data_IF_972626461343
#
_entry.id   IF_972626461343
#
_cell.length_a   1.000
_cell.length_b   1.000
_cell.length_c   1.000
_cell.angle_alpha   90.00
_cell.angle_beta   90.00
_cell.angle_gamma   90.00
#
_symmetry.space_group_name_H-M   'P 1'
#
loop_
_entity.id
_entity.type
_entity.pdbx_description
1 polymer ?
#
# COMPACT_ATOMS: atom_id res chain seq x y z
N UNK A 1 16.18 -25.32 -6.84
CA UNK A 1 15.80 -25.63 -5.39
C UNK A 1 16.45 -25.43 -4.48
N UNK A 2 17.58 -25.09 -4.46
CA UNK A 2 18.68 -24.76 -3.51
C UNK A 2 17.87 -23.20 -2.68
N UNK A 3 17.48 -22.26 -3.55
CA UNK A 3 16.78 -21.00 -3.06
C UNK A 3 15.55 -20.76 -1.62
N UNK A 4 15.12 -22.41 -1.56
CA UNK A 4 14.02 -22.57 -0.81
C UNK A 4 14.54 -22.75 0.38
N UNK A 5 15.50 -23.13 0.86
CA UNK A 5 16.34 -23.68 1.62
C UNK A 5 16.88 -22.72 2.52
N UNK A 6 16.99 -21.76 2.07
CA UNK A 6 17.46 -20.26 2.59
C UNK A 6 16.22 -19.26 3.55
N UNK A 7 16.68 -19.34 4.71
CA UNK A 7 15.60 -18.57 5.93
C UNK A 7 15.00 -17.48 5.49
N UNK A 8 15.66 -16.29 4.28
CA UNK A 8 15.59 -15.17 4.86
C UNK A 8 14.30 -14.92 2.86
N UNK A 9 14.83 -15.95 1.74
CA UNK A 9 13.67 -16.21 0.83
C UNK A 9 12.48 -16.81 1.80
N UNK A 10 12.05 -17.25 2.08
CA UNK A 10 11.13 -18.00 2.34
C UNK A 10 10.52 -16.93 3.67
N UNK A 11 11.46 -16.16 4.42
CA UNK A 11 10.75 -14.72 4.93
C UNK A 11 9.99 -14.16 3.66
N UNK A 12 11.11 -13.79 2.91
CA UNK A 12 10.82 -13.38 1.31
C UNK A 12 9.22 -13.66 0.80
N UNK A 13 8.84 -14.62 0.75
CA UNK A 13 8.02 -15.46 0.07
C UNK A 13 6.56 -15.35 1.05
N UNK A 14 6.43 -15.55 1.82
CA UNK A 14 5.25 -15.21 3.21
C UNK A 14 4.81 -13.85 3.15
N UNK A 15 6.08 -13.20 3.30
CA UNK A 15 5.69 -11.56 3.55
C UNK A 15 5.09 -10.83 2.41
N UNK A 16 5.68 -11.39 1.20
CA UNK A 16 5.35 -11.03 -0.85
C UNK A 16 3.95 -11.60 -0.18
N UNK A 17 3.33 -12.47 0.16
CA UNK A 17 2.33 -13.64 0.31
C UNK A 17 1.56 -11.77 0.51
N UNK A 18 1.33 -12.23 2.30
CA UNK A 18 0.76 -11.48 3.26
C UNK A 18 0.72 -9.98 2.76
N UNK A 19 1.83 -9.20 2.29
CA UNK A 19 1.62 -8.15 1.45
C UNK A 19 0.97 -7.91 0.32
N UNK A 20 0.39 -8.70 -0.43
CA UNK A 20 -0.04 -9.42 -1.85
C UNK A 20 -1.65 -9.05 -1.43
N UNK A 21 -1.60 -9.80 0.37
CA UNK A 21 -3.03 -9.76 0.37
C UNK A 21 -4.05 -8.65 1.33
N UNK A 22 -2.59 -8.18 1.51
CA UNK A 22 -3.38 -6.96 2.29
C UNK A 22 -3.19 -5.29 1.22
N UNK A 23 -2.65 -5.31 0.36
CA UNK A 23 -2.14 -4.32 -0.73
C UNK A 23 -3.83 -5.07 -1.74
N UNK A 24 -4.08 -6.20 -1.69
CA UNK A 24 -5.29 -6.27 -2.70
C UNK A 24 -6.49 -5.90 -2.00
N UNK A 25 -6.39 -6.51 -1.15
CA UNK A 25 -7.76 -5.71 0.28
C UNK A 25 -7.77 -4.35 -0.33
N UNK A 26 -7.41 -3.55 0.35
CA UNK A 26 -6.80 -2.55 0.17
C UNK A 26 -7.00 -1.20 -1.13
N UNK A 27 -6.02 -2.08 -1.65
CA UNK A 27 -5.70 -1.24 -3.12
C UNK A 27 -6.78 -1.17 -4.01
N UNK A 28 -7.87 -2.20 -4.08
CA UNK A 28 -8.81 -2.82 -4.53
C UNK A 28 -10.14 -1.79 -4.20
N UNK A 29 -10.42 -0.86 -3.08
CA UNK A 29 -10.91 0.43 -2.50
C UNK A 29 -10.27 1.12 -2.92
N UNK A 30 -9.01 1.68 -2.50
CA UNK A 30 -8.66 2.66 -3.32
C UNK A 30 -8.46 3.20 -4.54
N UNK A 31 -8.19 1.82 -5.78
CA UNK A 31 -8.24 2.29 -6.80
C UNK A 31 -9.94 2.20 -7.76
N UNK A 32 -10.87 1.95 -7.11
CA UNK A 32 -11.89 1.71 -7.24
C UNK A 32 -12.73 3.34 -6.69
N UNK A 33 -12.42 4.37 -5.89
CA UNK A 33 -12.62 5.48 -5.13
C UNK A 33 -11.63 6.12 -5.96
N UNK A 34 -10.91 6.10 -6.98
CA UNK A 34 -10.03 6.82 -7.50
C UNK A 34 -9.25 7.64 -6.88
N UNK A 35 -8.90 6.98 -5.43
CA UNK A 35 -7.87 7.75 -4.17
C UNK A 35 -6.02 7.31 -4.96
N UNK A 36 -6.12 6.58 -5.78
CA UNK A 36 -4.42 6.46 -5.74
C UNK A 36 -3.68 7.29 -5.50
N UNK A 37 -3.86 8.60 -5.57
CA UNK A 37 -2.55 9.73 -4.81
C UNK A 37 -2.30 9.68 -3.67
N UNK A 38 -3.49 8.64 -2.61
CA UNK A 38 -2.95 8.98 -1.05
C UNK A 38 -2.33 7.79 -0.92
N UNK A 39 -1.99 6.68 -1.85
CA UNK A 39 -1.44 5.62 -1.30
C UNK A 39 0.40 6.59 -0.73
N UNK A 40 0.52 7.31 -2.28
CA UNK A 40 2.05 8.04 -2.16
C UNK A 40 2.07 9.33 -1.26
N UNK A 41 1.05 9.97 -0.81
CA UNK A 41 0.42 10.51 0.42
C UNK A 41 1.34 10.56 1.32
N UNK A 42 0.41 9.40 1.81
CA UNK A 42 0.07 8.76 3.39
C UNK A 42 1.97 8.15 3.39
N UNK A 43 2.51 7.56 2.36
CA UNK A 43 3.61 6.93 2.08
C UNK A 43 4.60 7.75 2.55
N UNK A 44 4.36 9.04 2.15
CA UNK A 44 5.49 10.08 2.42
C UNK A 44 5.04 10.80 3.62
N UNK A 45 4.44 10.95 4.20
CA UNK A 45 3.87 11.70 5.06
C UNK A 45 4.24 10.72 6.52
N UNK A 46 4.10 9.42 6.48
CA UNK A 46 5.00 8.27 7.76
C UNK A 46 5.77 8.96 7.86
N UNK A 47 6.70 9.52 6.90
CA UNK A 47 8.24 9.79 7.50
C UNK A 47 8.29 10.88 8.20
N UNK A 48 7.18 11.78 8.53
CA UNK A 48 7.14 12.65 9.53
C UNK A 48 7.02 11.83 11.17
N UNK A 49 6.22 10.81 11.09
CA UNK A 49 6.29 9.68 12.13
C UNK A 49 7.41 9.05 12.66
N UNK A 50 8.18 8.30 11.52
CA UNK A 50 9.67 7.96 11.39
C UNK A 50 10.69 9.21 12.05
N UNK A 51 10.78 10.37 11.41
CA UNK A 51 11.73 11.64 12.13
C UNK A 51 11.43 11.86 13.49
N UNK A 52 9.96 11.40 13.91
CA UNK A 52 9.61 11.65 15.14
C UNK A 52 10.52 10.92 16.21
N UNK A 53 10.19 9.42 15.80
CA UNK A 53 10.43 8.49 16.61
C UNK A 53 12.01 8.16 17.29
N UNK A 54 12.59 8.84 15.61
CA UNK A 54 14.50 8.66 15.54
C UNK A 54 14.42 9.54 16.62
N UNK A 55 13.65 11.50 16.48
CA UNK A 55 13.74 12.01 17.39
C UNK A 55 13.82 11.71 18.90
N UNK A 56 13.00 11.34 19.32
CA UNK A 56 12.07 10.81 20.91
C UNK A 56 12.67 9.67 21.28
N UNK A 57 13.54 8.85 20.69
CA UNK A 57 13.51 7.59 20.89
C UNK A 57 12.47 6.54 21.32
N UNK A 58 11.60 7.01 20.74
CA UNK A 58 10.24 5.74 20.60
C UNK A 58 10.39 4.92 19.39
N UNK A 59 10.45 3.76 19.27
CA UNK A 59 10.30 2.95 17.84
C UNK A 59 9.57 3.50 16.39
N UNK A 60 10.79 3.61 15.65
CA UNK A 60 10.18 4.36 14.29
C UNK A 60 8.92 4.19 14.08
N UNK A 61 8.65 2.95 13.56
CA UNK A 61 7.60 2.27 12.84
C UNK A 61 6.36 2.87 13.64
N UNK A 62 6.40 2.20 14.98
CA UNK A 62 5.07 3.02 15.72
C UNK A 62 4.56 4.31 15.85
N UNK A 63 5.66 5.32 16.01
CA UNK A 63 5.71 6.94 15.70
C UNK A 63 4.78 6.69 14.11
N UNK A 64 5.43 6.53 13.05
CA UNK A 64 5.21 5.86 11.64
C UNK A 64 3.82 5.76 11.50
N UNK A 65 2.89 4.86 12.16
CA UNK A 65 1.98 4.15 12.44
C UNK A 65 0.97 5.40 12.58
N UNK A 66 1.11 6.03 13.96
CA UNK A 66 0.26 7.00 14.40
C UNK A 66 0.67 8.40 13.78
N UNK A 67 1.55 8.48 12.94
CA UNK A 67 1.47 9.89 12.39
C UNK A 67 0.66 9.37 11.03
N UNK A 68 0.76 8.23 10.38
CA UNK A 68 0.47 7.87 9.26
C UNK A 68 -1.34 7.97 9.23
N UNK A 69 -1.61 7.39 10.53
CA UNK A 69 -3.20 7.45 10.76
C UNK A 69 -3.65 8.66 10.76
N UNK A 70 -2.95 9.56 11.72
CA UNK A 70 -3.05 10.72 12.07
C UNK A 70 -3.27 11.81 10.58
N UNK A 71 -2.66 11.74 9.77
CA UNK A 71 -2.42 11.70 8.59
C UNK A 71 -3.99 11.67 7.78
N UNK A 72 -3.90 10.97 8.07
CA UNK A 72 -4.90 10.12 7.17
C UNK A 72 -6.32 10.30 7.42
N UNK A 73 -6.65 10.63 8.97
CA UNK A 73 -7.87 11.33 9.11
C UNK A 73 -8.08 12.68 9.00
N UNK A 74 -6.84 13.22 9.39
CA UNK A 74 -6.77 14.74 8.63
C UNK A 74 -6.97 15.08 7.16
N UNK A 75 -6.36 14.36 6.35
CA UNK A 75 -6.87 14.21 4.72
C UNK A 75 -8.40 14.12 4.77
N UNK A 76 -9.18 12.87 5.62
CA UNK A 76 -10.21 13.16 5.38
C UNK A 76 -11.11 14.33 6.15
N UNK A 77 -10.62 14.45 6.94
CA UNK A 77 -11.42 15.42 7.93
C UNK A 77 -11.52 16.64 6.84
N UNK A 78 -10.50 17.08 6.42
CA UNK A 78 -9.97 18.51 5.60
C UNK A 78 -10.97 18.17 3.97
N UNK A 79 -10.48 17.38 3.41
CA UNK A 79 -11.62 16.56 1.98
C UNK A 79 -13.09 16.75 2.00
N UNK A 80 -13.22 16.66 3.75
CA UNK A 80 -14.93 17.04 3.89
C UNK A 80 -15.36 18.80 3.77
N UNK A 81 -14.48 19.52 3.65
CA UNK A 81 -14.59 20.60 3.72
C UNK A 81 -14.98 21.46 2.23
N UNK A 82 -16.13 21.81 1.98
CA UNK A 82 -16.46 22.35 0.81
C UNK A 82 -15.12 23.13 0.02
N UNK A 83 -14.60 23.47 0.76
CA UNK A 83 -13.12 24.68 -0.01
C UNK A 83 -12.38 23.82 -0.26
N UNK A 84 -11.85 22.41 -0.19
CA UNK A 84 -10.94 21.38 -0.41
C UNK A 84 -11.00 20.42 -0.93
N UNK A 85 -10.18 20.13 -2.46
CA UNK A 85 -10.18 18.78 -3.26
C UNK A 85 -9.09 17.98 -2.35
N UNK A 86 -9.43 16.85 -2.43
CA UNK A 86 -9.15 15.30 -1.77
C UNK A 86 -7.48 15.30 -2.48
N UNK A 87 -6.88 15.65 -3.23
CA UNK A 87 -5.46 15.77 -3.90
C UNK A 87 -4.95 16.80 -3.07
N UNK A 88 -5.85 17.99 -3.11
CA UNK A 88 -4.55 19.07 -2.26
C UNK A 88 -5.04 18.63 -0.65
N UNK A 89 -5.83 18.37 0.13
CA UNK A 89 -5.71 17.92 1.63
C UNK A 89 -4.17 16.93 1.55
N UNK A 90 -4.18 15.64 0.57
CA UNK A 90 -3.38 14.33 0.35
C UNK A 90 -1.35 15.31 0.66
N UNK A 91 -1.87 16.41 -0.58
CA UNK A 91 -0.65 17.00 -0.79
C UNK A 91 -0.07 17.95 0.49
N UNK A 92 -1.03 18.64 1.39
CA UNK A 92 -0.71 19.26 2.51
C UNK A 92 0.18 17.72 3.36
N UNK A 93 -0.18 16.90 4.14
CA UNK A 93 -0.11 16.47 4.60
C UNK A 93 1.30 14.99 4.25
N UNK A 94 1.46 15.12 2.88
CA UNK A 94 2.29 14.53 2.09
C UNK A 94 4.12 15.78 2.80
N UNK A 95 3.49 17.04 1.98
CA UNK A 95 4.46 17.83 2.52
C UNK A 95 5.04 18.28 3.82
N UNK A 96 3.66 18.65 4.75
CA UNK A 96 4.12 18.66 6.25
C UNK A 96 4.99 16.82 6.65
N UNK A 97 4.51 16.16 6.14
CA UNK A 97 5.36 14.74 6.76
C UNK A 97 6.86 14.96 6.52
N UNK A 98 7.15 15.55 5.32
CA UNK A 98 8.09 15.14 4.87
C UNK A 98 9.12 15.92 5.38
N UNK A 99 8.89 17.79 5.70
CA UNK A 99 9.25 18.49 6.33
C UNK A 99 9.42 18.12 7.57
N UNK A 100 8.73 18.05 8.33
CA UNK A 100 8.88 17.26 9.93
C UNK A 100 9.50 15.75 9.87
N UNK A 101 9.64 14.80 9.01
CA UNK A 101 10.59 13.86 9.07
C UNK A 101 12.28 14.20 8.43
N UNK A 102 12.35 14.99 8.00
CA UNK A 102 13.44 15.73 7.66
C UNK A 102 13.92 16.67 8.73
N UNK A 103 13.61 17.39 9.71
CA UNK A 103 14.07 18.16 10.35
C UNK A 103 13.83 17.43 11.63
N UNK A 104 13.36 16.10 12.02
CA UNK A 104 13.23 15.46 13.42
C UNK A 104 14.59 14.52 12.97
N UNK A 105 14.68 14.36 11.91
CA UNK A 105 16.00 13.69 11.59
C UNK A 105 17.15 14.44 12.06
N UNK A 106 17.07 15.31 11.41
CA UNK A 106 18.33 16.33 11.65
C UNK A 106 18.78 16.73 13.50
N UNK A 107 17.34 17.21 13.95
CA UNK A 107 17.72 16.91 15.28
C UNK A 107 17.96 16.06 16.07
N UNK A 108 18.05 15.07 15.54
CA UNK A 108 17.43 13.90 16.30
C UNK A 108 19.69 13.68 16.97
N UNK A 109 19.68 12.88 18.20
CA UNK A 109 21.39 13.06 18.47
C UNK A 109 22.13 11.98 17.70
N UNK A 110 22.82 11.50 17.35
CA UNK A 110 23.88 10.83 16.85
C UNK A 110 24.35 10.83 14.78
N UNK A 111 24.54 9.51 14.15
CA UNK A 111 24.31 9.33 12.86
C UNK A 111 22.42 9.19 12.25
N UNK A 112 22.40 9.97 11.53
CA UNK A 112 21.49 10.06 11.15
C UNK A 112 21.30 8.75 10.17
N UNK A 113 20.16 7.74 9.99
CA UNK A 113 20.44 6.61 9.16
C UNK A 113 19.72 7.31 8.06
N UNK A 114 20.44 6.31 6.90
CA UNK A 114 20.13 6.62 5.43
C UNK A 114 18.76 6.74 5.28
N UNK A 115 17.57 7.68 5.02
CA UNK A 115 16.45 7.67 4.32
C UNK A 115 16.17 6.94 2.88
N UNK A 116 17.39 6.63 2.17
CA UNK A 116 17.32 6.05 1.27
C UNK A 116 16.96 4.53 1.37
N UNK A 117 17.33 3.80 2.27
CA UNK A 117 16.84 2.20 2.84
C UNK A 117 15.16 2.40 3.17
N UNK A 118 14.48 3.76 3.65
CA UNK A 118 13.24 3.64 4.06
C UNK A 118 12.68 3.75 2.47
N UNK A 119 12.99 4.15 1.62
CA UNK A 119 12.51 4.94 0.12
C UNK A 119 12.50 3.23 -0.47
N UNK A 120 13.56 2.34 -0.84
CA UNK A 120 13.41 1.01 -1.80
C UNK A 120 13.47 0.04 -0.93
N UNK A 121 13.67 0.37 0.51
CA UNK A 121 13.04 -1.21 1.38
C UNK A 121 13.66 -1.89 0.86
N UNK A 122 14.34 -3.77 1.68
CA UNK A 122 14.49 -4.40 1.07
C UNK A 122 13.96 -5.70 1.65
N UNK A 123 13.34 -6.75 0.74
CA UNK A 123 12.38 -7.56 1.02
C UNK A 123 12.96 -8.68 1.64
N UNK A 124 14.58 -9.00 1.31
CA UNK A 124 15.33 -10.23 1.69
C UNK A 124 15.67 -9.64 3.38
N UNK A 125 15.46 -8.58 4.27
CA UNK A 125 15.66 -8.66 5.52
C UNK A 125 14.61 -8.64 6.04
N UNK A 126 13.98 -9.19 5.89
CA UNK A 126 11.91 -9.55 6.52
C UNK A 126 12.54 -10.73 7.67
N UNK A 127 12.00 -9.90 9.42
CA UNK A 127 11.88 -10.42 10.02
C UNK A 127 10.59 -11.37 10.66
N UNK A 128 10.55 -12.38 11.70
CA UNK A 128 9.37 -12.82 11.92
C UNK A 128 8.94 -12.20 12.50
N UNK A 129 9.00 -10.82 13.32
CA UNK A 129 8.42 -10.00 14.17
C UNK A 129 7.44 -9.26 12.70
N UNK A 130 7.70 -9.04 11.68
CA UNK A 130 7.41 -8.20 10.13
C UNK A 130 6.19 -9.17 9.93
N UNK A 131 6.68 -10.44 9.94
CA UNK A 131 5.46 -11.52 9.10
C UNK A 131 4.57 -11.94 10.49
N UNK A 132 4.81 -11.75 11.62
CA UNK A 132 3.70 -11.23 12.47
C UNK A 132 2.73 -9.94 12.63
N UNK A 133 3.19 -8.77 12.14
CA UNK A 133 2.83 -7.75 12.20
C UNK A 133 1.73 -7.88 11.27
N UNK A 134 2.60 -8.20 9.68
CA UNK A 134 1.74 -8.18 8.46
C UNK A 134 0.41 -8.84 8.57
N UNK A 135 1.05 -10.75 9.25
CA UNK A 135 0.07 -11.88 9.11
C UNK A 135 -1.24 -11.11 9.80
N UNK A 136 -0.95 -10.57 11.08
CA UNK A 136 -2.37 -9.97 11.69
C UNK A 136 -3.08 -9.29 11.27
N UNK A 137 -2.45 -8.07 10.49
CA UNK A 137 -2.97 -7.37 10.02
C UNK A 137 -3.82 -7.80 8.85
N UNK A 138 -2.94 -8.58 8.07
CA UNK A 138 -3.83 -9.13 6.36
C UNK A 138 -5.21 -9.93 7.62
N UNK A 139 -5.17 -10.84 8.09
CA UNK A 139 -5.98 -10.99 9.00
C UNK A 139 -7.20 -10.40 9.43
N UNK A 140 -7.06 -9.36 10.03
CA UNK A 140 -8.11 -8.39 10.22
C UNK A 140 -8.53 -7.68 9.50
N UNK A 141 -7.96 -7.41 8.19
CA UNK A 141 -8.34 -6.95 6.60
C UNK A 141 -9.31 -7.93 6.23
N UNK A 142 -8.64 -9.80 6.02
CA UNK A 142 -9.48 -10.33 5.90
C UNK A 142 -10.89 -10.47 6.57
N UNK A 143 -10.81 -10.48 7.67
CA UNK A 143 -12.40 -10.71 8.63
C UNK A 143 -13.32 -9.73 8.19
N UNK A 144 -12.41 -8.09 8.38
CA UNK A 144 -13.40 -7.07 8.55
C UNK A 144 -13.75 -7.03 6.69
N UNK A 145 -13.50 -7.12 5.42
CA UNK A 145 -13.87 -7.08 4.48
C UNK A 145 -14.53 -8.46 4.53
N UNK A 146 -14.36 -9.67 4.92
CA UNK A 146 -15.93 -10.52 4.71
C UNK A 146 -17.06 -10.42 5.60
N UNK A 147 -17.04 -9.20 6.71
CA UNK A 147 -18.12 -8.97 7.23
C UNK A 147 -18.88 -8.05 6.05
N UNK A 148 -17.84 -6.81 6.17
CA UNK A 148 -18.54 -5.79 6.09
C UNK A 148 -18.22 -5.44 4.01
N UNK A 149 -18.37 -6.59 3.43
CA UNK A 149 -17.74 -6.17 1.63
C UNK A 149 -19.22 -5.36 0.93
N UNK A 150 -20.11 -5.81 1.26
CA UNK A 150 -21.58 -4.88 0.85
C UNK A 150 -21.65 -3.21 1.27
N UNK A 151 -21.54 -2.83 2.42
CA UNK A 151 -21.15 -1.68 2.84
C UNK A 151 -19.88 -1.34 2.69
N UNK A 152 -18.89 -1.48 2.16
CA UNK A 152 -17.67 -1.22 1.80
C UNK A 152 -17.62 -0.58 0.08
N UNK A 153 -18.37 -1.57 -0.44
CA UNK A 153 -18.72 -1.81 -2.19
C UNK A 153 -19.57 -0.25 -2.26
N UNK A 154 -20.60 0.01 -1.32
CA UNK A 154 -21.79 1.01 -1.28
C UNK A 154 -21.07 2.23 -1.09
N UNK A 155 -20.05 2.50 0.07
CA UNK A 155 -19.03 3.60 0.37
C UNK A 155 -18.46 3.75 -0.91
N UNK A 156 -17.72 2.82 -1.48
CA UNK A 156 -16.73 2.94 -2.47
C UNK A 156 -17.54 3.13 -3.83
N UNK A 157 -18.58 2.98 -4.44
CA UNK A 157 -19.29 3.47 -5.63
C UNK A 157 -20.17 4.87 -5.62
N UNK A 158 -20.93 4.58 -4.13
CA UNK A 158 -22.03 5.73 -4.06
C UNK A 158 -22.17 5.78 -3.00
N UNK A 159 -21.87 7.20 -2.41
CA UNK A 159 -21.92 7.32 -1.11
C UNK A 159 -23.22 7.68 -0.52
N UNK A 160 -24.34 8.35 -1.52
CA UNK A 160 -25.82 8.59 -1.01
C UNK A 160 -26.43 7.34 -1.08
N UNK A 161 -26.33 6.17 -2.05
CA UNK A 161 -27.17 5.06 -2.16
C UNK A 161 -26.45 4.58 -0.52
N UNK A 162 -25.20 4.51 0.20
CA UNK A 162 -24.58 3.86 0.86
C UNK A 162 -25.54 4.70 2.63
N UNK A 163 -25.36 5.82 2.27
CA UNK A 163 -26.65 6.81 2.78
C UNK A 163 -27.99 6.20 3.43
N UNK A 164 -28.88 6.13 1.90
CA UNK A 164 -30.08 5.72 1.59
C UNK A 164 -30.48 4.64 2.31
N UNK A 165 -29.45 3.66 2.86
CA UNK A 165 -29.63 1.90 3.28
C UNK A 165 -28.86 2.05 4.65
N UNK A 166 -29.29 3.21 5.25
CA UNK A 166 -28.70 3.57 6.52
C UNK A 166 -27.06 3.26 7.03
N UNK A 167 -26.27 3.25 6.15
CA UNK A 167 -25.32 2.45 6.28
C UNK A 167 -23.68 4.13 6.90
N UNK A 168 -23.60 4.00 7.92
CA UNK A 168 -22.99 5.11 8.56
C UNK A 168 -21.81 5.36 7.89
N UNK A 169 -21.48 6.44 6.71
CA UNK A 169 -20.68 6.44 5.85
C UNK A 169 -19.43 6.73 6.21
N UNK A 170 -19.76 8.19 7.32
CA UNK A 170 -18.43 8.33 8.07
C UNK A 170 -17.75 7.73 8.53
N UNK A 171 -17.88 6.64 9.45
CA UNK A 171 -17.40 5.72 9.94
C UNK A 171 -16.54 5.05 9.22
N UNK A 172 -16.99 4.49 7.98
CA UNK A 172 -16.35 3.27 6.94
C UNK A 172 -15.32 3.89 6.40
N UNK A 173 -15.41 5.09 6.12
CA UNK A 173 -14.38 6.08 5.36
C UNK A 173 -13.30 6.51 6.44
N UNK A 174 -13.19 6.65 7.72
CA UNK A 174 -12.51 6.63 8.67
C UNK A 174 -12.02 5.34 8.80
N UNK A 175 -12.13 4.56 9.06
CA UNK A 175 -11.97 3.02 9.66
C UNK A 175 -11.04 2.61 8.28
N UNK A 176 -11.35 2.77 7.31
CA UNK A 176 -10.71 2.58 5.58
C UNK A 176 -9.31 2.72 5.44
N UNK A 177 -9.50 4.24 5.83
CA UNK A 177 -8.25 5.08 6.06
C UNK A 177 -7.27 5.24 7.07
N UNK A 178 -8.02 4.75 8.19
CA UNK A 178 -7.06 4.06 8.71
C UNK A 178 -6.53 2.67 8.39
N UNK A 179 -7.30 1.52 7.65
CA UNK A 179 -6.46 0.74 7.51
C UNK A 179 -5.43 1.16 6.10
N UNK A 180 -5.72 1.80 5.29
CA UNK A 180 -5.35 2.46 4.13
C UNK A 180 -3.56 2.63 4.95
N UNK A 181 -3.39 3.06 6.15
CA UNK A 181 -2.47 4.05 6.43
C UNK A 181 -1.65 2.92 7.57
N UNK A 182 -2.43 1.89 8.44
CA UNK A 182 -1.62 0.62 8.43
C UNK A 182 -1.15 -0.13 8.11
N UNK A 183 -1.64 -0.68 6.25
CA UNK A 183 -1.36 -1.43 5.48
C UNK A 183 0.09 -0.42 4.62
N UNK A 184 0.35 0.63 4.77
CA UNK A 184 1.25 1.76 4.21
C UNK A 184 2.43 1.01 5.38
N UNK A 185 2.14 1.54 6.39
CA UNK A 185 3.20 1.40 7.39
C UNK A 185 3.65 0.17 7.65
N UNK A 186 2.77 -0.89 7.68
CA UNK A 186 3.05 -2.60 7.92
C UNK A 186 4.29 -3.14 6.42
N UNK A 187 3.77 -2.16 5.22
CA UNK A 187 4.47 -2.97 4.55
C UNK A 187 5.85 -1.77 4.29
N UNK A 188 5.77 -0.63 4.33
CA UNK A 188 6.59 0.42 4.61
C UNK A 188 8.51 -0.31 4.53
N UNK A 189 7.96 -1.30 5.66
CA UNK A 189 9.47 -1.62 6.36
C UNK A 189 10.29 -2.59 5.46
N UNK A 190 9.34 -3.68 4.93
CA UNK A 190 9.39 -4.52 4.26
C UNK A 190 9.95 -4.53 2.47
N UNK A 191 8.70 -3.87 2.10
CA UNK A 191 9.36 -3.07 0.46
C UNK A 191 9.55 -1.82 -0.21
N UNK A 192 9.39 -0.71 1.17
CA UNK A 192 10.03 0.22 1.09
C UNK A 192 8.84 0.86 0.18
N UNK A 193 8.90 2.51 0.22
CA UNK A 193 7.79 3.70 -0.23
C UNK A 193 7.63 3.22 -1.96
N UNK A 194 8.45 3.04 -2.53
CA UNK A 194 7.85 3.16 -3.95
C UNK A 194 7.18 1.65 -4.44
N UNK A 195 7.57 0.29 -3.63
CA UNK A 195 7.02 -0.33 -4.16
C UNK A 195 5.72 -0.54 -3.38
N UNK A 196 5.86 -0.13 -1.94
CA UNK A 196 4.01 -0.17 -1.50
C UNK A 196 3.09 0.33 -2.57
N UNK A 197 3.27 1.46 -3.05
CA UNK A 197 2.56 2.75 -4.21
C UNK A 197 2.42 1.49 -5.00
N UNK A 198 3.28 0.65 -5.63
CA UNK A 198 2.94 -0.14 -6.51
C UNK A 198 2.20 -1.24 -6.49
N UNK A 199 2.62 -2.23 -5.48
CA UNK A 199 1.13 -2.95 -4.92
C UNK A 199 0.15 -2.41 -4.72
N UNK A 200 -0.15 -1.91 -4.27
CA UNK A 200 -1.49 -0.77 -4.23
C UNK A 200 -2.46 -0.36 -5.37
N UNK A 201 -1.85 -0.01 -6.27
CA UNK A 201 -1.84 0.78 -7.51
C UNK A 201 -1.88 -0.10 -8.88
N UNK A 202 -0.71 -0.79 -9.09
CA UNK A 202 -0.23 -1.94 -10.57
C UNK A 202 -1.32 -2.75 -10.64
N UNK A 203 -1.34 -3.96 -9.46
CA UNK A 203 -2.21 -5.32 -9.67
C UNK A 203 -3.45 -5.01 -10.20
N UNK A 204 -4.43 -3.76 -9.18
CA UNK A 204 -5.73 -3.78 -9.24
C UNK A 204 -6.20 -2.85 -10.59
N UNK A 205 -5.23 -2.43 -10.64
CA UNK A 205 -4.86 -1.61 -12.38
C UNK A 205 -5.24 -2.84 -13.62
N UNK A 206 -4.48 -3.61 -13.21
CA UNK A 206 -4.64 -4.73 -14.48
C UNK A 206 -5.55 -5.82 -14.54
N UNK A 207 -6.33 -5.65 -12.91
CA UNK A 207 -7.37 -6.54 -12.99
C UNK A 207 -8.93 -5.54 -13.41
N UNK A 208 -8.58 -4.45 -13.28
CA UNK A 208 -9.48 -3.44 -14.12
C UNK A 208 -9.78 -3.32 -15.38
N UNK A 209 -8.62 -4.13 -16.74
CA UNK A 209 -8.47 -4.67 -17.31
C UNK A 209 -9.34 -4.96 -18.09
N UNK A 210 -9.90 -6.29 -17.19
CA UNK A 210 -10.53 -8.00 -17.59
C UNK A 210 -11.98 -7.74 -16.57
N UNK A 211 -12.17 -6.75 -15.64
CA UNK A 211 -13.07 -7.40 -14.69
C UNK A 211 -13.50 -5.76 -14.19
N UNK A 212 -14.65 -5.76 -14.08
CA UNK A 212 -15.29 -4.32 -13.42
C UNK A 212 -16.33 -4.58 -11.85
N UNK A 213 -15.69 -5.90 -11.63
CA UNK A 213 -16.79 -7.12 -10.52
C UNK A 213 -15.86 -6.56 -9.25
N UNK A 214 -15.95 -5.76 -8.21
CA UNK A 214 -15.21 -5.33 -7.12
C UNK A 214 -14.70 -7.25 -6.61
N UNK A 215 -15.20 -7.74 -5.67
CA UNK A 215 -15.15 -8.94 -5.34
C UNK A 215 -13.62 -10.07 -6.05
N UNK A 216 -13.91 -9.66 -7.68
CA UNK A 216 -12.85 -10.57 -8.70
C UNK A 216 -11.73 -9.92 -8.46
N UNK A 217 -11.57 -8.50 -8.44
CA UNK A 217 -10.77 -7.29 -8.64
C UNK A 217 -9.77 -7.96 -7.25
N UNK A 218 -10.12 -7.95 -6.17
CA UNK A 218 -9.49 -8.31 -4.92
C UNK A 218 -8.65 -9.49 -5.61
N UNK A 219 -9.49 -10.88 -5.59
CA UNK A 219 -8.46 -12.00 -5.67
C UNK A 219 -7.54 -11.76 -6.86
N UNK A 220 -7.57 -11.18 -8.16
CA UNK A 220 -7.18 -11.44 -8.91
C UNK A 220 -6.14 -10.15 -8.86
N UNK A 221 -6.56 -9.24 -8.16
CA UNK A 221 -5.00 -8.22 -7.59
C UNK A 221 -4.18 -8.87 -6.81
N UNK A 222 -4.82 -9.67 -5.74
CA UNK A 222 -3.74 -10.50 -4.75
C UNK A 222 -3.16 -11.89 -5.43
N UNK A 223 -3.36 -12.78 -6.57
CA UNK A 223 -2.54 -13.18 -7.47
C UNK A 223 -1.91 -12.34 -7.97
N UNK A 224 -1.81 -11.61 -9.23
CA UNK A 224 -1.10 -10.14 -9.99
C UNK A 224 0.00 -10.24 -8.87
N UNK A 225 -0.20 -9.30 -7.40
CA UNK A 225 0.11 -8.83 -6.69
C UNK A 225 1.14 -9.86 -6.47
N UNK A 226 1.29 -11.29 -6.09
CA UNK A 226 2.16 -12.40 -5.19
C UNK A 226 3.07 -12.72 -6.77
N UNK A 227 2.17 -12.42 -7.60
CA UNK A 227 3.64 -13.26 -8.94
C UNK A 227 4.12 -12.20 -9.26
N UNK A 228 4.14 -10.80 -9.26
CA UNK A 228 4.67 -9.84 -9.11
C UNK A 228 6.35 -9.36 -7.89
N UNK A 229 5.63 -10.18 -7.04
CA UNK A 229 6.43 -9.69 -6.33
C UNK A 229 8.12 -11.23 -5.86
N UNK A 230 7.02 -12.46 -6.54
CA UNK A 230 7.74 -13.31 -7.11
C UNK A 230 8.51 -13.76 -8.40
N UNK A 231 8.33 -13.05 -9.56
CA UNK A 231 9.42 -12.69 -10.75
C UNK A 231 10.27 -11.98 -10.37
N UNK A 232 9.56 -10.86 -9.74
CA UNK A 232 10.93 -9.66 -9.50
C UNK A 232 11.60 -9.87 -8.66
N UNK A 233 11.46 -10.99 -7.69
CA UNK A 233 12.61 -11.74 -6.60
C UNK A 233 13.48 -12.38 -7.60
N UNK A 234 13.16 -13.27 -8.18
CA UNK A 234 14.10 -14.01 -9.28
C UNK A 234 14.90 -13.21 -10.10
N UNK A 235 14.15 -12.12 -10.75
CA UNK A 235 15.23 -11.35 -11.58
C UNK A 235 15.91 -10.26 -10.72
N UNK A 236 15.66 -10.09 -9.09
CA UNK A 236 16.36 -9.59 -8.28
C UNK A 236 17.42 -10.10 -8.22
N UNK A 237 17.35 -11.76 -7.82
CA UNK A 237 18.34 -12.64 -7.40
C UNK A 237 19.80 -12.89 -8.65
N UNK A 238 18.78 -13.10 -9.94
CA UNK A 238 19.80 -13.16 -10.81
C UNK A 238 20.88 -12.39 -11.29
N UNK A 239 20.14 -11.30 -11.11
CA UNK A 239 20.38 -10.06 -12.05
C UNK A 239 21.32 -9.28 -10.99
N UNK A 240 21.24 -8.93 -9.59
CA UNK A 240 22.00 -9.06 -8.59
C UNK A 240 21.31 -7.45 -8.25
N UNK A 241 20.29 -7.09 -8.60
CA UNK A 241 19.80 -5.67 -8.62
C UNK A 241 18.61 -5.12 -7.39
N UNK A 242 18.45 -4.46 -6.76
CA UNK A 242 17.61 -3.84 -5.48
C UNK A 242 16.23 -4.55 -5.64
N UNK A 243 15.83 -5.14 -5.32
CA UNK A 243 14.43 -6.28 -5.25
C UNK A 243 12.84 -5.62 -4.76
N UNK A 244 13.29 -4.59 -4.32
CA UNK A 244 11.74 -3.71 -4.96
C UNK A 244 11.94 -2.87 -6.28
N UNK A 245 12.45 -2.52 -6.71
CA UNK A 245 12.99 -1.88 -8.21
C UNK A 245 12.23 -3.05 -8.85
N UNK A 246 13.10 -4.37 -8.89
CA UNK A 246 12.71 -5.20 -9.74
C UNK A 246 11.40 -5.66 -9.91
N UNK A 247 10.73 -5.71 -8.79
CA UNK A 247 8.98 -5.94 -8.49
C UNK A 247 8.43 -5.26 -8.71
N UNK A 248 8.66 -3.54 -9.21
CA UNK A 248 7.49 -2.90 -10.22
C UNK A 248 7.75 -2.79 -11.52
N UNK A 249 9.43 -3.10 -11.43
CA UNK A 249 9.32 -3.65 -12.93
C UNK A 249 8.94 -4.32 -13.84
N UNK A 250 8.88 -5.81 -12.66
CA UNK A 250 8.15 -6.89 -13.66
C UNK A 250 6.76 -6.92 -13.45
N UNK A 251 6.06 -5.94 -12.26
CA UNK A 251 4.56 -5.30 -12.01
C UNK A 251 4.01 -4.52 -13.23
N UNK A 252 5.04 -3.62 -14.19
CA UNK A 252 4.59 -2.97 -14.73
C UNK A 252 4.62 -3.70 -16.27
N UNK A 253 5.92 -4.29 -16.53
CA UNK A 253 5.33 -5.77 -17.61
C UNK A 253 4.34 -6.20 -17.82
N UNK A 254 3.64 -6.83 -16.69
CA UNK A 254 2.53 -7.47 -16.74
C UNK A 254 1.22 -7.11 -17.08
N UNK A 255 1.57 -5.70 -16.11
CA UNK A 255 0.26 -4.79 -16.63
C UNK A 255 0.30 -4.35 -18.42
N UNK A 256 1.69 -4.23 -19.30
CA UNK A 256 1.70 -3.83 -20.10
C UNK A 256 1.36 -4.81 -21.09
N UNK A 257 1.75 -6.18 -21.15
CA UNK A 257 1.60 -7.03 -21.50
C UNK A 257 0.05 -7.24 -21.01
N UNK A 258 -0.84 -7.18 -20.61
CA UNK A 258 -2.09 -7.25 -20.36
C UNK A 258 -2.92 -6.88 -21.23
N UNK A 259 -2.64 -5.18 -20.76
CA UNK A 259 -2.97 -3.96 -21.99
C UNK A 259 -3.06 -3.62 -23.17
N UNK A 260 -1.71 -4.15 -23.77
CA UNK A 260 -1.71 -4.55 -25.30
C UNK A 260 -2.62 -6.01 -26.05
N UNK A 261 -2.19 -7.10 -24.85
CA UNK A 261 -2.92 -8.38 -25.31
C UNK A 261 -4.64 -7.92 -25.41
N UNK A 262 -4.98 -7.39 -24.17
CA UNK A 262 -6.35 -6.69 -24.34
C UNK A 262 -6.69 -5.95 -25.43
N UNK A 263 -5.96 -5.06 -25.92
CA UNK A 263 -6.08 -3.90 -26.93
C UNK A 263 -5.65 -4.96 -28.61
N UNK A 264 -5.25 -5.96 -28.83
CA UNK A 264 -4.75 -6.30 -29.80
C UNK A 264 -6.45 -7.24 -30.20
N UNK A 265 -6.76 -8.20 -29.32
CA UNK A 265 -7.90 -9.00 -29.42
C UNK A 265 -9.24 -8.08 -29.33
N UNK A 266 -9.20 -6.97 -28.68
CA UNK A 266 -10.18 -5.71 -29.60
C UNK A 266 -10.57 -5.89 -30.77
N UNK A 267 -9.28 -5.43 -31.46
CA UNK A 267 -8.91 -5.02 -32.55
C UNK A 267 -9.17 -6.20 -33.79
N UNK A 268 -9.03 -7.75 -33.02
CA UNK A 268 -9.20 -8.72 -34.46
C UNK A 268 -10.91 -8.86 -34.27
N UNK A 269 -11.55 -8.93 -32.99
CA UNK A 269 -12.69 -8.62 -33.28
C UNK A 269 -13.92 -7.41 -33.91
N UNK A 270 -13.16 -6.75 -34.47
CA UNK A 270 -13.66 -5.36 -35.36
C UNK A 270 -13.54 -6.02 -36.47
#
# INVERSE_FOLDING_TARGET
MELLQYTFFQHALIGSLLASIACGLIGTYIVTRRLVFISGGLTHASFGGIGLGLYTGISPILSAALFAVLSAFGVEWLSKRKDMREDSAIAVFWTLGMALGIMFTFLSPGFAPDLSAYLFGNILTITWSDIALLGGLALLLILFFAMYLHPIIYVAFDREFARSQGIPVQVFEYVLMMFIALTIVACLRMVGIVLVISLLTVPQMTDNLFSHRFHRIIWLSIGIGYLSCLGGLMISFYLNVPSGASIIFFSIIIYAICKTGKSFWLYLQR
#
